data_IF_602331953908
#
_entry.id   IF_602331953908
#
_cell.length_a   1.000
_cell.length_b   1.000
_cell.length_c   1.000
_cell.angle_alpha   90.00
_cell.angle_beta   90.00
_cell.angle_gamma   90.00
#
_symmetry.space_group_name_H-M   'P 1'
#
loop_
_entity.id
_entity.type
_entity.pdbx_description
1 polymer ?
#
# COMPACT_ATOMS: atom_id res chain seq x y z
N UNK A 1 9.61 -7.32 -5.96
CA UNK A 1 8.50 -7.77 -4.99
C UNK A 1 7.90 -6.87 -4.02
N UNK A 2 8.92 -5.81 -3.98
CA UNK A 2 8.00 -4.45 -2.34
C UNK A 2 8.07 -3.06 -3.41
N UNK A 3 8.13 -3.16 -4.68
CA UNK A 3 7.16 -1.94 -5.05
C UNK A 3 6.03 -1.52 -4.74
N UNK A 4 5.44 -0.53 -4.53
CA UNK A 4 3.97 -0.08 -4.16
C UNK A 4 3.44 -0.42 -5.67
N UNK A 5 2.15 -0.41 -5.64
CA UNK A 5 1.21 -0.84 -6.38
C UNK A 5 1.13 1.16 -7.18
N UNK A 6 0.37 0.51 -8.80
CA UNK A 6 0.12 2.18 -9.14
C UNK A 6 -1.02 2.13 -9.50
N UNK A 7 -1.45 3.27 -7.94
CA UNK A 7 -3.06 3.59 -8.13
C UNK A 7 -3.43 4.18 -9.40
N UNK A 8 -2.99 4.88 -10.40
CA UNK A 8 -3.48 5.50 -11.76
C UNK A 8 -4.55 4.26 -12.79
N UNK A 9 -4.13 3.39 -12.87
CA UNK A 9 -4.87 2.79 -13.48
C UNK A 9 -6.30 2.37 -12.28
N UNK A 10 -6.51 2.37 -10.94
CA UNK A 10 -7.41 2.14 -10.20
C UNK A 10 -8.62 3.25 -10.40
N UNK A 11 -7.91 4.33 -10.20
CA UNK A 11 -8.86 5.18 -10.65
C UNK A 11 -9.63 5.83 -11.99
N UNK A 12 -8.83 5.60 -12.80
CA UNK A 12 -8.57 5.86 -14.83
C UNK A 12 -9.88 4.58 -14.75
N UNK A 13 -9.93 3.10 -14.41
CA UNK A 13 -11.12 2.19 -14.39
C UNK A 13 -12.22 2.89 -14.07
N UNK A 14 -12.43 2.91 -12.47
CA UNK A 14 -13.34 3.45 -11.58
C UNK A 14 -14.74 4.96 -12.38
N UNK A 15 -13.04 6.08 -12.69
CA UNK A 15 -13.65 6.93 -13.42
C UNK A 15 -14.71 6.93 -15.18
N UNK A 16 -13.61 5.88 -15.47
CA UNK A 16 -14.70 4.92 -16.71
C UNK A 16 -15.93 4.41 -16.56
N UNK A 17 -16.43 3.59 -15.39
CA UNK A 17 -17.21 2.54 -15.53
C UNK A 17 -18.35 4.12 -14.79
N UNK A 18 -18.14 4.93 -13.82
CA UNK A 18 -18.49 5.82 -13.34
C UNK A 18 -19.61 6.71 -14.94
N UNK A 19 -18.42 6.93 -15.68
CA UNK A 19 -18.77 7.81 -16.89
C UNK A 19 -19.99 6.81 -18.00
N UNK A 20 -19.53 5.75 -17.70
CA UNK A 20 -20.53 4.69 -18.38
C UNK A 20 -21.85 4.67 -18.23
N UNK A 21 -22.00 5.03 -16.39
CA UNK A 21 -23.37 4.60 -15.68
C UNK A 21 -23.70 6.15 -16.21
N UNK A 22 -23.11 6.84 -16.72
CA UNK A 22 -23.77 8.58 -16.67
C UNK A 22 -23.85 9.44 -15.17
N UNK A 23 -22.71 9.14 -14.17
CA UNK A 23 -22.59 9.65 -13.53
C UNK A 23 -21.53 10.82 -13.71
N UNK A 24 -21.68 11.96 -13.09
CA UNK A 24 -20.72 13.40 -13.03
C UNK A 24 -19.34 12.69 -12.08
N UNK A 25 -18.07 12.93 -13.70
CA UNK A 25 -17.06 12.46 -13.14
C UNK A 25 -15.74 14.23 -13.18
N UNK A 26 -14.91 14.00 -12.59
CA UNK A 26 -13.84 15.25 -13.07
C UNK A 26 -13.47 15.14 -14.37
N UNK A 27 -13.05 16.48 -14.96
CA UNK A 27 -13.15 16.23 -15.94
C UNK A 27 -11.11 16.35 -16.26
N UNK A 28 -10.65 17.15 -15.20
CA UNK A 28 -9.34 17.30 -14.78
C UNK A 28 -8.54 15.62 -14.86
N UNK A 29 -7.39 15.52 -15.11
CA UNK A 29 -6.25 14.74 -14.78
C UNK A 29 -4.89 15.79 -14.94
N UNK A 30 -4.15 15.28 -14.11
CA UNK A 30 -4.79 14.32 -12.13
C UNK A 30 -5.79 15.36 -11.56
N UNK A 31 -6.48 14.85 -10.84
CA UNK A 31 -7.15 15.45 -9.77
C UNK A 31 -7.04 16.23 -8.47
N UNK A 32 -7.50 17.78 -8.99
CA UNK A 32 -6.20 18.91 -8.21
C UNK A 32 -6.88 19.03 -6.43
N UNK A 33 -7.98 18.49 -6.91
CA UNK A 33 -9.06 18.58 -5.20
C UNK A 33 -9.31 17.68 -4.44
N UNK A 34 -8.13 17.83 -3.30
CA UNK A 34 -7.89 16.71 -2.30
C UNK A 34 -9.13 15.57 -1.89
N UNK A 35 -10.05 16.33 -1.49
CA UNK A 35 -11.03 15.62 -1.17
C UNK A 35 -11.39 15.34 -1.99
N UNK A 36 -11.55 15.41 -3.17
CA UNK A 36 -12.37 14.93 -4.40
C UNK A 36 -11.50 13.21 -4.70
N UNK A 37 -10.12 13.59 -4.70
CA UNK A 37 -9.54 13.03 -4.59
C UNK A 37 -9.46 11.63 -4.29
N UNK A 38 -9.57 11.74 -3.26
CA UNK A 38 -9.30 10.62 -1.36
C UNK A 38 -10.29 10.65 -1.91
N UNK A 39 -11.58 10.77 -1.72
CA UNK A 39 -12.88 10.19 -1.88
C UNK A 39 -12.92 9.04 -2.97
N UNK A 40 -12.81 9.48 -4.39
CA UNK A 40 -12.63 8.48 -5.69
C UNK A 40 -11.75 7.21 -5.39
N UNK A 41 -10.70 7.96 -4.48
CA UNK A 41 -9.25 6.89 -4.37
C UNK A 41 -9.94 5.90 -3.73
N UNK A 42 -10.45 6.13 -2.46
CA UNK A 42 -11.17 5.37 -1.74
C UNK A 42 -11.84 4.39 -2.14
N UNK A 43 -12.80 4.64 -3.00
CA UNK A 43 -14.12 3.80 -3.56
C UNK A 43 -13.35 2.56 -4.90
N UNK A 44 -12.30 3.48 -5.80
CA UNK A 44 -11.72 2.71 -6.21
C UNK A 44 -11.13 1.59 -5.92
N UNK A 45 -10.00 1.63 -4.68
CA UNK A 45 -9.28 0.69 -4.09
C UNK A 45 -10.20 -0.26 -3.05
N UNK A 46 -11.17 -0.27 -3.03
CA UNK A 46 -12.17 -0.94 -1.98
C UNK A 46 -13.23 -1.81 -3.56
N UNK A 47 -12.89 -1.05 -4.73
CA UNK A 47 -13.26 -1.89 -5.77
C UNK A 47 -12.28 -3.32 -5.94
N UNK A 48 -11.11 -2.47 -5.71
CA UNK A 48 -9.72 -3.84 -6.17
C UNK A 48 -9.92 -5.06 -5.31
N UNK A 49 -9.65 -4.57 -4.13
CA UNK A 49 -9.81 -5.32 -3.22
C UNK A 49 -10.66 -6.55 -3.49
N UNK A 50 -11.69 -5.97 -3.92
CA UNK A 50 -12.71 -6.98 -3.99
C UNK A 50 -13.12 -7.79 -5.26
N UNK A 51 -11.70 -7.19 -6.24
CA UNK A 51 -11.67 -7.58 -7.66
C UNK A 51 -12.80 -6.98 -8.56
N UNK A 52 -13.38 -6.10 -8.34
CA UNK A 52 -14.46 -5.44 -9.18
C UNK A 52 -13.87 -4.28 -9.89
N UNK A 53 -12.66 -4.26 -10.51
CA UNK A 53 -11.81 -3.74 -11.66
C UNK A 53 -11.95 -4.66 -12.72
N UNK A 54 -12.60 -3.94 -13.88
CA UNK A 54 -11.69 -4.68 -15.40
C UNK A 54 -10.93 -3.63 -16.00
N UNK A 55 -9.88 -4.43 -16.09
CA UNK A 55 -8.97 -2.85 -16.48
C UNK A 55 -8.84 -2.60 -18.63
N UNK A 56 -9.87 -4.05 -19.25
CA UNK A 56 -10.09 -4.08 -20.49
C UNK A 56 -8.30 -3.73 -21.40
N UNK A 57 -8.78 -3.83 -22.12
CA UNK A 57 -7.22 -3.36 -23.47
C UNK A 57 -6.61 -1.69 -22.78
N UNK A 58 -7.93 -1.06 -22.37
CA UNK A 58 -7.54 0.49 -22.11
C UNK A 58 -6.62 0.78 -21.46
N UNK A 59 -5.99 0.12 -20.38
CA UNK A 59 -5.36 0.67 -19.26
C UNK A 59 -4.40 -0.06 -18.84
N UNK A 60 -3.24 0.20 -19.20
CA UNK A 60 -2.13 -0.70 -18.96
C UNK A 60 -1.79 0.15 -17.74
N UNK A 61 -1.02 -1.34 -17.18
CA UNK A 61 -0.18 -1.53 -15.68
C UNK A 61 -0.84 -1.34 -14.82
N UNK A 62 -2.30 -1.80 -14.77
CA UNK A 62 -3.37 -2.25 -14.25
C UNK A 62 -2.60 -3.88 -13.20
N UNK A 63 -2.24 -3.94 -11.77
CA UNK A 63 -2.26 -5.44 -11.14
C UNK A 63 -3.45 -5.90 -10.39
N UNK A 64 -4.04 -6.54 -10.33
CA UNK A 64 -4.63 -7.00 -9.64
C UNK A 64 -4.61 -7.04 -8.24
N UNK A 65 -5.27 -7.21 -7.32
CA UNK A 65 -5.23 -6.81 -5.80
C UNK A 65 -4.81 -8.44 -5.23
N UNK A 66 -4.82 -9.51 -5.72
CA UNK A 66 -4.55 -10.79 -5.62
C UNK A 66 -2.65 -10.90 -5.82
N UNK A 67 -2.44 -10.25 -7.35
CA UNK A 67 -1.40 -10.40 -8.03
C UNK A 67 -0.19 -9.63 -6.69
N UNK A 68 -0.74 -8.35 -6.36
CA UNK A 68 0.08 -7.42 -5.77
C UNK A 68 -0.14 -7.84 -4.04
N UNK A 69 -0.54 -8.54 -4.02
CA UNK A 69 -0.62 -9.55 -2.65
C UNK A 69 0.29 -10.78 -2.47
N UNK A 70 -0.12 -11.56 -3.49
CA UNK A 70 1.04 -12.43 -3.58
C UNK A 70 2.45 -11.98 -4.27
N UNK A 71 2.75 -10.74 -4.47
CA UNK A 71 4.08 -10.34 -4.91
C UNK A 71 4.76 -9.90 -3.95
N UNK A 72 4.02 -8.81 -2.74
CA UNK A 72 4.50 -9.01 -1.53
C UNK A 72 5.27 -9.90 -0.39
N UNK A 73 3.84 -11.38 -0.69
CA UNK A 73 4.45 -12.25 0.30
C UNK A 73 4.97 -13.19 0.03
N UNK A 74 5.58 -13.19 -1.48
CA UNK A 74 6.74 -13.72 -2.33
C UNK A 74 7.91 -13.33 -2.08
N UNK A 75 7.78 -11.69 -2.21
CA UNK A 75 9.37 -11.36 -1.72
C UNK A 75 9.83 -11.05 -0.55
N UNK A 76 8.57 -11.52 1.13
CA UNK A 76 8.62 -11.48 2.01
C UNK A 76 9.15 -12.77 2.22
N UNK A 77 8.76 -14.19 1.89
CA UNK A 77 9.16 -15.64 1.84
C UNK A 77 11.15 -15.41 1.03
N UNK A 78 11.05 -14.90 0.49
CA UNK A 78 12.41 -14.98 -0.72
C UNK A 78 13.45 -14.18 0.15
N UNK A 79 13.01 -13.15 0.91
CA UNK A 79 14.29 -12.53 2.10
C UNK A 79 14.35 -13.67 3.25
N UNK A 80 13.23 -14.29 3.70
CA UNK A 80 13.47 -14.87 4.95
C UNK A 80 14.20 -16.16 4.50
N UNK A 81 14.15 -16.85 3.27
CA UNK A 81 14.82 -18.07 2.48
C UNK A 81 16.23 -17.52 2.88
N UNK A 82 16.53 -16.42 2.22
CA UNK A 82 17.90 -16.42 1.38
C UNK A 82 18.47 -15.58 2.73
N UNK A 83 18.15 -15.61 3.72
CA UNK A 83 19.29 -15.07 5.05
C UNK A 83 19.33 -16.08 6.10
N UNK A 84 20.32 -15.78 7.13
CA UNK A 84 20.44 -16.68 7.92
C UNK A 84 19.67 -15.83 9.16
N UNK A 85 19.78 -17.46 10.14
CA UNK A 85 19.26 -16.65 11.34
C UNK A 85 19.85 -15.81 12.53
N UNK A 86 19.13 -14.71 12.68
CA UNK A 86 19.85 -13.87 13.10
C UNK A 86 20.75 -12.55 12.44
N UNK A 87 20.15 -12.48 11.13
CA UNK A 87 20.88 -11.53 10.08
C UNK A 87 20.07 -10.65 9.92
N UNK A 88 19.95 -8.67 9.93
CA UNK A 88 19.48 -7.78 9.81
C UNK A 88 19.30 -7.54 8.84
N UNK A 89 18.04 -6.82 8.05
CA UNK A 89 17.83 -6.75 6.83
C UNK A 89 17.29 -5.34 6.73
N UNK A 90 17.39 -4.20 5.86
CA UNK A 90 16.81 -3.27 5.55
C UNK A 90 16.21 -2.96 4.61
N UNK A 91 15.05 -2.92 4.08
CA UNK A 91 13.99 -3.06 3.15
C UNK A 91 13.50 -1.03 2.98
N UNK A 92 14.21 -0.90 1.97
CA UNK A 92 13.66 0.64 1.94
C UNK A 92 12.13 0.55 1.01
N UNK A 93 10.96 0.64 1.27
CA UNK A 93 9.50 0.92 0.76
C UNK A 93 8.82 1.47 0.88
N UNK A 94 7.50 1.47 0.44
CA UNK A 94 6.37 2.36 0.21
C UNK A 94 5.35 1.69 1.47
N UNK A 95 4.46 2.93 1.61
CA UNK A 95 3.32 2.66 2.73
C UNK A 95 2.54 1.23 2.47
N UNK A 96 1.82 1.64 1.13
CA UNK A 96 1.03 0.24 0.40
C UNK A 96 1.81 -1.14 1.03
N UNK A 97 3.38 -1.53 0.58
CA UNK A 97 3.86 -2.36 0.60
C UNK A 97 3.96 -3.01 1.89
N UNK A 98 4.32 -1.82 3.07
CA UNK A 98 4.41 -1.77 4.39
C UNK A 98 3.26 -2.45 5.21
N UNK A 99 1.71 -1.91 4.72
CA UNK A 99 0.59 -2.63 4.89
C UNK A 99 0.03 -3.50 4.58
N UNK A 100 0.63 -4.53 3.64
CA UNK A 100 0.16 -5.17 3.28
C UNK A 100 1.31 -6.48 3.97
N UNK A 101 2.53 -6.21 4.07
CA UNK A 101 3.34 -6.85 5.01
C UNK A 101 2.95 -7.06 6.64
N UNK A 102 2.25 -6.11 6.65
CA UNK A 102 1.59 -6.20 8.31
C UNK A 102 -0.22 -6.98 8.33
N UNK A 103 -0.20 -6.58 7.08
CA UNK A 103 -2.04 -7.76 7.24
C UNK A 103 -1.07 -8.98 6.84
N UNK A 104 -0.10 -9.67 6.16
CA UNK A 104 0.36 -10.93 6.47
C UNK A 104 0.74 -11.33 7.85
N UNK A 105 1.11 -10.64 8.78
CA UNK A 105 1.83 -11.18 10.25
C UNK A 105 1.07 -10.62 11.11
N UNK A 106 -0.26 -9.51 10.56
CA UNK A 106 -1.21 -9.69 12.09
C UNK A 106 -2.57 -10.54 11.50
N UNK A 107 -2.50 -10.79 10.43
CA UNK A 107 -4.11 -11.86 9.95
C UNK A 107 -5.07 -10.62 10.00
N UNK A 108 -4.95 -9.34 9.54
CA UNK A 108 -6.30 -8.39 9.13
C UNK A 108 -7.20 -8.66 8.03
N UNK A 109 -8.29 -8.24 7.74
CA UNK A 109 -8.93 -8.42 6.85
C UNK A 109 -8.33 -7.70 5.75
N UNK A 110 -8.47 -7.91 4.44
CA UNK A 110 -7.55 -7.00 3.15
C UNK A 110 -8.11 -5.60 3.17
N UNK A 111 -9.72 -5.55 3.67
CA UNK A 111 -9.98 -4.24 3.50
C UNK A 111 -9.46 -3.08 4.30
N UNK A 112 -8.61 -3.83 5.35
CA UNK A 112 -8.24 -2.64 6.00
C UNK A 112 -6.77 -2.54 5.22
N UNK A 113 -6.24 -2.60 4.58
CA UNK A 113 -4.85 -2.43 3.96
C UNK A 113 -4.81 -1.07 3.67
N UNK A 114 -5.62 -0.55 2.83
CA UNK A 114 -5.95 1.08 2.80
C UNK A 114 -5.91 1.80 3.73
N UNK A 115 -6.54 1.42 4.95
CA UNK A 115 -6.51 2.35 5.90
C UNK A 115 -4.65 2.11 6.83
N UNK A 116 -4.76 0.99 6.76
CA UNK A 116 -3.51 1.18 7.10
C UNK A 116 -2.23 1.69 6.28
N UNK A 117 -2.40 1.43 4.97
CA UNK A 117 -1.27 2.28 4.24
C UNK A 117 -1.53 3.98 4.82
N UNK A 118 -3.23 4.09 4.87
CA UNK A 118 -2.71 5.81 5.46
C UNK A 118 -1.94 6.37 6.73
N UNK A 119 -1.87 5.58 7.20
CA UNK A 119 -1.45 5.46 8.70
C UNK A 119 -0.17 5.71 8.63
N UNK A 120 0.90 5.10 7.38
CA UNK A 120 2.28 4.81 6.92
C UNK A 120 2.71 6.30 6.82
N UNK A 121 4.12 6.82 7.89
CA UNK A 121 4.55 8.54 7.56
C UNK A 121 5.45 8.02 7.00
N UNK A 122 6.18 8.91 6.16
CA UNK A 122 7.19 9.47 5.30
C UNK A 122 8.39 8.85 6.31
N UNK A 123 9.39 8.29 5.95
CA UNK A 123 10.03 7.94 6.91
C UNK A 123 10.57 7.24 7.81
N UNK A 124 9.31 6.57 8.58
CA UNK A 124 8.83 5.71 9.08
C UNK A 124 9.66 4.66 9.63
N UNK A 125 9.72 3.54 10.17
CA UNK A 125 10.24 2.32 10.72
C UNK A 125 9.46 1.18 11.07
N UNK A 126 9.30 0.61 10.53
CA UNK A 126 8.36 -0.77 10.59
C UNK A 126 9.50 -1.71 11.00
N UNK A 127 9.28 -2.76 12.02
CA UNK A 127 10.06 -3.59 12.77
C UNK A 127 9.45 -5.13 12.69
N UNK A 128 10.20 -6.03 12.14
CA UNK A 128 9.69 -7.34 11.98
C UNK A 128 10.35 -8.16 12.37
N UNK A 129 10.53 -9.50 13.53
CA UNK A 129 11.10 -10.29 13.44
C UNK A 129 10.70 -11.39 12.83
N UNK A 130 11.64 -12.54 12.25
CA UNK A 130 11.61 -14.04 11.92
C UNK A 130 12.28 -14.81 12.74
N UNK A 131 11.84 -15.82 12.58
CA UNK A 131 12.67 -17.34 13.23
C UNK A 131 11.45 -18.49 13.33
N UNK A 132 12.20 -19.79 13.23
CA UNK A 132 11.59 -20.94 13.49
C UNK A 132 9.74 -21.09 13.16
N UNK A 133 10.09 -20.33 11.94
CA UNK A 133 8.46 -20.50 10.99
C UNK A 133 7.64 -19.25 11.32
N UNK A 134 7.73 -18.52 12.22
CA UNK A 134 7.23 -17.19 13.11
C UNK A 134 7.66 -16.40 12.52
N UNK A 135 6.83 -15.20 12.11
CA UNK A 135 7.22 -13.67 11.55
C UNK A 135 6.52 -12.93 12.58
N UNK A 136 6.46 -11.63 13.10
CA UNK A 136 6.23 -10.86 14.31
C UNK A 136 6.52 -9.56 14.34
N UNK A 137 5.56 -8.81 14.39
CA UNK A 137 5.71 -7.20 14.66
C UNK A 137 5.91 -7.10 15.77
N UNK A 138 7.51 -5.85 15.72
CA UNK A 138 7.77 -5.57 16.91
C UNK A 138 7.69 -4.01 17.35
N UNK A 139 7.55 -3.23 16.21
CA UNK A 139 7.31 -1.99 15.87
C UNK A 139 6.50 -1.39 14.59
N UNK A 140 5.83 -0.49 14.35
CA UNK A 140 4.79 0.13 13.83
C UNK A 140 5.54 1.33 13.60
N UNK A 141 5.40 2.10 12.35
CA UNK A 141 5.56 3.68 11.95
C UNK A 141 5.72 4.55 13.03
N UNK A 142 7.46 3.35 13.32
CA UNK A 142 8.51 4.39 14.75
C UNK A 142 9.27 5.47 13.57
N UNK A 143 9.25 6.73 14.41
CA UNK A 143 9.53 7.58 13.89
C UNK A 143 10.40 8.94 15.12
N UNK A 144 11.03 7.69 16.42
CA UNK A 144 11.74 8.36 17.61
C UNK A 144 13.64 9.33 16.63
N UNK A 145 13.74 8.99 15.53
CA UNK A 145 15.23 9.63 14.62
C UNK A 145 14.59 10.79 14.34
N UNK A 146 12.98 11.51 14.31
CA UNK A 146 12.51 12.33 14.24
C UNK A 146 11.54 13.42 14.94
N UNK A 147 12.09 12.29 15.94
CA UNK A 147 10.79 13.19 17.38
C UNK A 147 11.99 13.80 17.88
N UNK A 148 12.75 14.55 17.67
CA UNK A 148 13.48 15.71 18.43
C UNK A 148 13.34 16.84 17.94
N UNK A 149 13.22 18.63 18.89
CA UNK A 149 13.51 19.39 18.13
C UNK A 149 13.04 20.00 17.11
N UNK A 150 14.60 19.49 16.63
CA UNK A 150 15.34 19.82 15.55
C UNK A 150 14.75 19.07 14.07
N UNK A 151 14.33 18.17 14.30
CA UNK A 151 13.62 17.55 12.94
C UNK A 151 12.08 16.94 12.90
N UNK A 152 11.08 17.76 14.15
CA UNK A 152 10.26 17.55 14.25
C UNK A 152 9.40 17.61 12.65
N UNK A 153 10.02 19.07 12.10
CA UNK A 153 9.53 19.55 10.59
C UNK A 153 9.28 18.91 9.96
N UNK A 154 10.16 17.62 10.06
CA UNK A 154 10.57 16.70 8.95
C UNK A 154 9.22 15.34 8.93
N UNK A 155 8.53 15.37 10.09
CA UNK A 155 7.12 14.36 9.94
C UNK A 155 6.24 14.59 9.09
N UNK A 156 6.33 13.54 7.77
CA UNK A 156 4.97 14.24 7.16
C UNK A 156 3.97 12.86 6.92
N UNK A 157 2.77 13.29 6.60
CA UNK A 157 2.76 12.69 5.93
C UNK A 157 2.26 12.23 4.43
N UNK A 158 1.93 10.84 4.19
CA UNK A 158 1.69 10.45 2.65
C UNK A 158 0.50 11.49 1.99
#
# INVERSE_FOLDING_TARGET
>A
GFNEYNGDPLIKIHLRDLRAAGESVPSEWPIKNERQFQSIFEVATARWIRDDLDPKEDVEGFEPWTEFKARVYSAMDEVMARHEQGSRIIISTSGGVIAMALQRVLNFPDEHVIATNWMVRNSSVTRMIYGRGKLSLTQFNNLAHLENPENKHMITFR
#
